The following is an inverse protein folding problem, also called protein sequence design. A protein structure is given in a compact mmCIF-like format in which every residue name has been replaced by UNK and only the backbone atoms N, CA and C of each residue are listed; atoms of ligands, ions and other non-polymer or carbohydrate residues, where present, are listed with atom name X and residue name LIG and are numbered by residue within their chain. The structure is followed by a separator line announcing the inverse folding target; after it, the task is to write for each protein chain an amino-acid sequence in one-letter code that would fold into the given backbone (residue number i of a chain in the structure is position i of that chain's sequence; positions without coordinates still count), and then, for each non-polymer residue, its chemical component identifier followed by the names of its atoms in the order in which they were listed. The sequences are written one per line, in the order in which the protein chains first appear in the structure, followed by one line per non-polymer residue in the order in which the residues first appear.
data_IF_540808025581
#
_entry.id   IF_540808025581
#
_cell.length_a   1.000
_cell.length_b   1.000
_cell.length_c   1.000
_cell.angle_alpha   90.00
_cell.angle_beta   90.00
_cell.angle_gamma   90.00
#
_symmetry.space_group_name_H-M   'P 1'
#
loop_
_entity.id
_entity.type
_entity.pdbx_description
1 polymer ?
#
# COMPACT_ATOMS: atom_id res chain seq x y z
N UNK A 1 -19.05 -8.22 -1.72
CA UNK A 1 -17.27 -7.77 -2.38
C UNK A 1 -16.39 -8.78 -1.47
N UNK A 2 -15.65 -9.23 -1.88
CA UNK A 2 -14.33 -9.62 -0.66
C UNK A 2 -13.41 -8.65 0.04
N UNK A 3 -13.11 -7.91 1.02
CA UNK A 3 -12.29 -7.41 1.69
C UNK A 3 -11.68 -8.69 2.30
N UNK A 4 -10.30 -9.22 1.57
CA UNK A 4 -9.36 -10.15 1.73
C UNK A 4 -8.25 -9.29 3.27
N UNK A 5 -7.85 -10.26 4.01
CA UNK A 5 -6.98 -9.57 4.89
C UNK A 5 -5.83 -9.55 4.65
N UNK A 6 -4.55 -9.20 5.01
CA UNK A 6 -3.35 -9.14 3.78
C UNK A 6 -2.32 -8.53 5.33
N UNK A 7 -1.37 -8.80 4.88
CA UNK A 7 -0.05 -8.37 6.11
C UNK A 7 0.77 -7.64 4.57
N UNK A 8 1.55 -6.15 5.45
CA UNK A 8 1.62 -5.36 5.14
C UNK A 8 3.34 -5.11 5.50
N UNK A 9 3.97 -5.17 4.53
CA UNK A 9 5.86 -4.49 4.98
C UNK A 9 5.93 -3.58 4.16
N UNK A 10 6.55 -2.64 5.07
CA UNK A 10 6.73 -1.15 4.61
C UNK A 10 7.79 -0.63 5.27
N UNK A 11 8.99 -0.66 5.01
CA UNK A 11 10.21 -0.72 5.70
C UNK A 11 10.23 -1.27 6.75
N UNK A 12 10.10 -0.67 7.52
CA UNK A 12 10.44 -1.01 9.39
C UNK A 12 9.11 -1.68 9.94
N UNK A 13 8.46 -1.30 9.50
CA UNK A 13 6.43 -1.68 10.03
C UNK A 13 6.18 -2.71 9.07
N UNK A 14 5.28 -4.03 9.97
CA UNK A 14 4.81 -4.51 9.57
C UNK A 14 3.22 -4.48 9.99
N UNK A 15 2.05 -4.64 9.77
CA UNK A 15 0.87 -4.67 10.30
C UNK A 15 0.01 -4.91 9.31
N UNK A 16 -1.45 -5.54 9.94
CA UNK A 16 -2.49 -6.25 8.90
C UNK A 16 -3.09 -4.92 8.73
N UNK A 17 -3.51 -5.47 7.37
CA UNK A 17 -4.61 -4.30 6.52
C UNK A 17 -5.70 -5.48 5.87
N UNK A 18 -6.86 -4.38 5.93
CA UNK A 18 -8.60 -5.15 4.80
C UNK A 18 -7.32 -4.45 3.56
N UNK A 19 -7.84 -5.36 2.24
CA UNK A 19 -7.78 -4.89 1.29
C UNK A 19 -9.41 -4.57 0.32
N UNK A 20 -9.17 -3.32 -0.54
CA UNK A 20 -10.36 -3.60 -1.28
C UNK A 20 -10.27 -2.80 -2.68
N UNK A 21 -10.24 -3.32 -3.53
CA UNK A 21 -10.32 -2.51 -5.12
C UNK A 21 -11.51 -1.54 -5.00
N UNK A 22 -10.52 -0.32 -5.01
CA UNK A 22 -11.35 0.99 -6.14
C UNK A 22 -12.09 0.84 -7.24
N UNK A 23 -12.91 1.86 -7.22
CA UNK A 23 -13.77 2.00 -8.57
C UNK A 23 -14.43 3.27 -9.03
N UNK A 24 -14.41 3.73 -10.09
CA UNK A 24 -14.90 4.89 -10.79
C UNK A 24 -14.25 6.52 -10.15
N UNK A 25 -14.55 7.24 -9.91
CA UNK A 25 -13.79 8.35 -9.08
C UNK A 25 -12.81 8.21 -8.37
N UNK A 26 -13.22 7.09 -7.31
CA UNK A 26 -12.24 7.01 -6.04
C UNK A 26 -11.32 6.40 -6.58
N UNK A 27 -10.99 5.15 -7.54
CA UNK A 27 -10.39 5.25 -8.51
C UNK A 27 -9.11 6.07 -8.69
N UNK A 28 -9.55 6.81 -10.03
CA UNK A 28 -9.25 8.05 -10.51
C UNK A 28 -8.03 8.94 -9.97
N UNK A 29 -8.94 9.52 -8.60
CA UNK A 29 -8.35 10.44 -8.02
C UNK A 29 -6.81 9.75 -7.05
N UNK A 30 -7.16 8.32 -6.89
CA UNK A 30 -6.34 7.63 -5.93
C UNK A 30 -4.83 7.41 -7.41
N UNK A 31 -4.99 7.05 -8.26
CA UNK A 31 -4.40 7.10 -9.66
C UNK A 31 -3.70 8.37 -9.83
N UNK A 32 -4.71 8.95 -10.03
CA UNK A 32 -3.40 10.24 -10.38
C UNK A 32 -2.64 10.93 -9.44
N UNK A 33 -2.66 10.93 -8.22
CA UNK A 33 -1.43 10.90 -7.37
C UNK A 33 -0.66 9.70 -7.41
N UNK A 34 -0.64 8.94 -7.73
CA UNK A 34 0.82 7.38 -8.06
C UNK A 34 0.96 8.08 -9.53
N UNK A 35 0.43 8.58 -10.08
CA UNK A 35 1.26 9.18 -11.76
C UNK A 35 1.70 10.49 -11.30
N UNK A 36 1.16 10.97 -10.74
CA UNK A 36 2.08 12.33 -9.62
C UNK A 36 3.21 12.49 -9.54
N UNK A 37 3.48 11.02 -8.76
CA UNK A 37 4.92 10.44 -7.97
C UNK A 37 5.50 9.94 -8.98
N UNK A 38 5.29 9.15 -10.24
CA UNK A 38 5.89 8.47 -11.50
C UNK A 38 5.06 8.77 -12.50
N UNK A 39 5.01 9.26 -13.67
CA UNK A 39 4.70 9.27 -14.85
C UNK A 39 4.23 7.84 -15.77
N UNK A 40 5.33 7.14 -14.95
CA UNK A 40 5.52 5.98 -15.80
C UNK A 40 4.11 4.81 -15.25
N UNK A 41 3.41 5.34 -14.54
CA UNK A 41 1.76 4.51 -14.13
C UNK A 41 1.19 4.90 -15.01
N UNK A 42 0.77 6.32 -15.48
CA UNK A 42 0.00 6.70 -16.87
C UNK A 42 0.70 5.95 -18.32
N UNK A 43 2.08 5.88 -18.25
CA UNK A 43 2.36 4.88 -19.58
C UNK A 43 1.92 3.52 -19.46
N UNK A 44 2.05 3.02 -18.65
CA UNK A 44 1.75 1.68 -17.92
C UNK A 44 0.27 1.10 -18.69
N UNK A 45 -0.53 2.05 -17.78
CA UNK A 45 -2.22 1.82 -18.08
C UNK A 45 -2.37 1.94 -19.22
N UNK A 46 -1.87 2.99 -19.97
CA UNK A 46 -2.14 3.21 -21.72
C UNK A 46 -1.45 2.02 -22.72
N UNK A 47 -0.10 1.42 -22.36
CA UNK A 47 0.47 0.64 -22.98
C UNK A 47 -0.61 -0.71 -22.80
N UNK A 48 -1.22 -1.18 -21.29
CA UNK A 48 -2.05 -3.09 -20.81
C UNK A 48 -3.10 -2.13 -21.95
N UNK A 49 -3.68 -1.16 -22.33
CA UNK A 49 -5.05 -1.47 -22.90
C UNK A 49 -6.19 -0.98 -22.50
N UNK A 50 -6.06 -0.87 -20.81
CA UNK A 50 -7.08 -1.64 -19.65
C UNK A 50 -6.50 -0.69 -18.73
N UNK A 51 -7.72 -0.14 -18.10
CA UNK A 51 -7.96 0.21 -16.66
C UNK A 51 -7.32 -0.90 -15.88
N UNK A 52 -6.56 -0.13 -15.26
CA UNK A 52 -5.36 -0.70 -13.83
C UNK A 52 -6.27 -0.88 -12.56
N UNK A 53 -6.04 -1.69 -11.92
CA UNK A 53 -7.07 -1.77 -10.77
C UNK A 53 -5.86 -1.43 -9.65
N UNK A 54 -6.48 -0.34 -8.88
CA UNK A 54 -6.16 0.51 -7.68
C UNK A 54 -6.80 -0.49 -6.22
N UNK A 55 -5.72 -1.06 -5.63
CA UNK A 55 -6.29 -1.58 -4.18
C UNK A 55 -6.30 -0.53 -3.11
N UNK A 56 -6.84 -0.11 -2.05
CA UNK A 56 -6.92 0.53 -1.17
C UNK A 56 -6.30 -0.21 0.32
N UNK A 57 -5.18 -0.34 0.75
CA UNK A 57 -5.11 -0.93 2.34
C UNK A 57 -5.35 0.26 3.12
N UNK A 58 -6.59 -0.59 3.92
CA UNK A 58 -6.72 0.31 5.50
C UNK A 58 -6.15 -0.72 6.47
N UNK A 59 -5.13 -0.08 7.10
CA UNK A 59 -4.51 -0.02 8.16
C UNK A 59 -5.74 -1.65 9.35
N UNK A 60 -5.76 -2.32 10.26
CA UNK A 60 -6.40 -2.72 11.07
C UNK A 60 -6.00 -2.25 12.47
N UNK A 61 -6.59 -1.46 13.01
CA UNK A 61 -6.32 -1.81 14.40
C UNK A 61 -5.48 -2.42 15.46
N UNK A 62 -4.00 -2.55 15.86
CA UNK A 62 -3.71 -3.58 16.60
C UNK A 62 -2.32 -2.95 17.47
N UNK A 63 -1.51 -4.10 18.36
CA UNK A 63 0.03 -3.27 18.89
C UNK A 63 0.73 -3.37 17.67
N UNK A 64 1.85 -2.46 17.52
CA UNK A 64 2.62 -2.36 16.62
C UNK A 64 3.23 -3.74 16.48
N UNK A 65 3.72 -4.13 15.24
CA UNK A 65 4.59 -4.83 14.79
C UNK A 65 5.60 -4.57 14.27
N UNK A 66 6.91 -4.44 14.50
CA UNK A 66 8.10 -3.94 13.95
C UNK A 66 8.61 -5.04 13.53
N UNK A 67 9.38 -5.49 12.54
CA UNK A 67 10.47 -6.22 11.95
C UNK A 67 11.91 -6.65 13.12
N UNK A 68 12.20 -6.33 13.99
CA UNK A 68 13.04 -6.27 14.59
C UNK A 68 12.49 -7.61 16.11
N UNK A 69 13.56 -8.02 16.46
CA UNK A 69 12.81 -9.02 17.58
C UNK A 69 13.61 -8.58 18.92
N UNK A 70 14.30 -7.45 18.84
CA UNK A 70 14.85 -6.84 20.24
C UNK A 70 14.62 -5.25 20.17
N UNK A 71 14.71 -4.38 21.68
CA UNK A 71 14.82 -2.70 21.18
C UNK A 71 16.05 -2.15 20.96
N UNK A 72 16.93 -2.75 20.66
CA UNK A 72 18.41 -2.33 19.84
C UNK A 72 17.96 -2.32 18.18
N UNK A 73 17.23 -3.65 17.79
CA UNK A 73 16.76 -3.78 16.96
C UNK A 73 15.73 -2.60 15.96
N UNK A 74 14.66 -2.30 16.98
CA UNK A 74 14.02 -1.36 16.81
C UNK A 74 14.43 -0.11 16.50
N UNK A 75 15.86 0.32 17.46
CA UNK A 75 15.79 1.73 17.16
C UNK A 75 16.89 1.93 15.75
N UNK A 76 17.66 0.70 15.43
CA UNK A 76 18.57 0.62 13.96
C UNK A 76 17.23 0.87 13.04
N UNK A 77 16.50 -0.05 12.82
CA UNK A 77 15.55 0.36 11.95
C UNK A 77 14.02 1.71 11.48
N UNK A 78 14.01 2.00 12.83
CA UNK A 78 13.64 3.55 12.61
C UNK A 78 14.93 4.38 11.97
N UNK A 79 16.27 4.22 12.44
CA UNK A 79 17.26 5.11 12.47
C UNK A 79 18.25 5.23 10.71
N UNK A 80 18.11 4.64 9.82
CA UNK A 80 18.72 4.02 8.58
C UNK A 80 18.11 5.48 8.05
#
# INVERSE_FOLDING_TARGET
MAQPRVTVEDGAFTYEATAAVLTGTERDTVFARAVEQDAGWAQYERASGRVLPVVALTAIPGPPRFNASTPGGMLRVVHD
#
